data_IF_971228625890
#
_entry.id   IF_971228625890
#
_cell.length_a   1.000
_cell.length_b   1.000
_cell.length_c   1.000
_cell.angle_alpha   90.00
_cell.angle_beta   90.00
_cell.angle_gamma   90.00
#
_symmetry.space_group_name_H-M   'P 1'
#
loop_
_entity.id
_entity.type
_entity.pdbx_description
1 polymer ?
#
# COMPACT_ATOMS: atom_id res chain seq x y z
N UNK A 1 -4.13 24.93 -1.52
CA UNK A 1 -5.25 24.01 -0.85
C UNK A 1 -5.32 24.04 0.66
N UNK A 2 -4.45 24.73 1.22
CA UNK A 2 -4.13 24.48 2.10
C UNK A 2 -5.18 24.76 3.66
N UNK A 3 -6.49 25.88 2.90
CA UNK A 3 -6.75 26.84 3.46
C UNK A 3 -8.63 26.46 3.30
N UNK A 4 -8.96 25.26 2.78
CA UNK A 4 -10.19 25.20 2.51
C UNK A 4 -10.47 23.51 2.44
N UNK A 5 -9.61 22.83 2.75
CA UNK A 5 -9.87 21.46 3.06
C UNK A 5 -10.40 20.85 4.51
N UNK A 6 -11.87 20.16 4.02
CA UNK A 6 -12.04 19.77 5.50
C UNK A 6 -11.47 18.81 5.94
N UNK A 7 -11.24 17.61 5.40
CA UNK A 7 -10.23 17.14 6.15
C UNK A 7 -8.39 16.89 6.60
N UNK A 8 -8.42 18.41 6.44
CA UNK A 8 -7.15 18.71 7.11
C UNK A 8 -7.45 19.60 8.14
N UNK A 9 -8.86 20.13 8.77
CA UNK A 9 -9.37 20.34 9.89
C UNK A 9 -9.32 19.20 11.11
N UNK A 10 -9.82 17.80 10.32
CA UNK A 10 -10.08 16.71 11.49
C UNK A 10 -8.80 16.82 12.24
N UNK A 11 -8.85 16.16 13.68
CA UNK A 11 -7.66 15.78 14.37
C UNK A 11 -7.01 14.67 13.84
N UNK A 12 -5.84 14.94 14.14
CA UNK A 12 -4.79 13.49 13.29
C UNK A 12 -5.35 12.29 13.61
N UNK A 13 -5.82 11.58 14.99
CA UNK A 13 -6.58 10.71 15.36
C UNK A 13 -8.03 10.23 13.98
N UNK A 14 -8.76 11.21 13.67
CA UNK A 14 -9.69 11.06 13.05
C UNK A 14 -9.46 10.53 11.74
N UNK A 15 -8.43 11.52 11.32
CA UNK A 15 -7.69 11.25 9.60
C UNK A 15 -6.79 10.34 9.65
N UNK A 16 -6.25 9.48 10.56
CA UNK A 16 -5.17 8.31 10.26
C UNK A 16 -6.42 7.38 10.49
N UNK A 17 -7.72 7.42 10.93
CA UNK A 17 -8.67 6.41 11.28
C UNK A 17 -9.18 6.00 9.47
N UNK A 18 -9.33 7.30 8.67
CA UNK A 18 -10.00 7.94 7.50
C UNK A 18 -9.54 7.22 6.17
N UNK A 19 -7.39 7.17 6.76
CA UNK A 19 -6.59 7.18 6.12
C UNK A 19 -5.77 5.25 6.12
N UNK A 20 -6.34 5.02 7.21
CA UNK A 20 -6.51 3.37 7.39
C UNK A 20 -7.77 2.55 6.62
N UNK A 21 -8.67 3.24 6.75
CA UNK A 21 -10.05 2.53 5.75
C UNK A 21 -10.18 2.75 4.77
N UNK A 22 -9.54 4.00 3.94
CA UNK A 22 -9.14 3.96 2.30
C UNK A 22 -8.13 3.40 1.93
N UNK A 23 -7.14 3.22 2.45
CA UNK A 23 -5.47 2.98 2.21
C UNK A 23 -5.04 1.67 2.75
N UNK A 24 -5.86 1.19 4.14
CA UNK A 24 -6.04 -0.44 4.39
C UNK A 24 -6.68 -1.14 3.81
N UNK A 25 -6.74 -2.38 4.25
CA UNK A 25 -7.54 -3.87 3.81
C UNK A 25 -6.90 -4.01 2.43
N UNK A 26 -6.05 -3.13 1.46
CA UNK A 26 -6.12 -4.01 0.50
C UNK A 26 -5.19 -5.19 0.32
N UNK A 27 -5.53 -5.77 -1.15
CA UNK A 27 -4.99 -6.87 -1.40
C UNK A 27 -4.31 -6.19 -3.02
N UNK A 28 -2.68 -6.17 -2.56
CA UNK A 28 -1.75 -6.08 -3.46
C UNK A 28 -1.13 -7.62 -4.60
N UNK A 29 -1.23 -7.95 -5.50
CA UNK A 29 -1.04 -8.91 -6.39
C UNK A 29 0.38 -8.37 -6.68
N UNK A 30 1.29 -9.39 -6.19
CA UNK A 30 3.22 -9.25 -6.66
C UNK A 30 2.88 -9.56 -8.35
N UNK A 31 3.22 -8.99 -9.22
CA UNK A 31 3.47 -9.22 -10.39
C UNK A 31 4.57 -8.53 -11.33
N UNK A 32 4.27 -9.07 -12.74
CA UNK A 32 5.09 -8.81 -13.55
C UNK A 32 4.53 -7.99 -14.97
N UNK A 33 4.39 -6.61 -14.73
CA UNK A 33 3.77 -5.32 -15.72
C UNK A 33 5.15 -4.85 -15.88
N UNK A 34 5.94 -5.02 -16.95
CA UNK A 34 6.69 -3.90 -17.43
C UNK A 34 8.28 -4.25 -16.46
N UNK A 35 8.07 -4.57 -15.32
CA UNK A 35 9.47 -4.83 -14.32
C UNK A 35 8.39 -5.57 -13.27
N UNK A 36 9.28 -6.16 -12.24
CA UNK A 36 8.39 -6.70 -10.57
C UNK A 36 7.71 -5.48 -9.95
N UNK A 37 6.57 -5.23 -9.99
CA UNK A 37 5.64 -4.48 -9.22
C UNK A 37 4.43 -4.87 -8.69
N UNK A 38 3.58 -4.00 -8.11
CA UNK A 38 2.74 -4.81 -7.07
C UNK A 38 1.32 -3.69 -7.99
N UNK A 39 0.29 -4.75 -8.15
CA UNK A 39 -1.17 -4.51 -8.80
C UNK A 39 -2.34 -4.57 -7.52
N UNK A 40 -3.28 -3.82 -7.68
CA UNK A 40 -4.21 -3.93 -6.57
C UNK A 40 -5.71 -4.06 -7.67
N UNK A 41 -6.65 -4.74 -7.55
CA UNK A 41 -7.69 -4.76 -7.75
C UNK A 41 -9.02 -3.52 -7.86
N UNK A 42 -8.68 -2.49 -6.61
CA UNK A 42 -8.91 -1.41 -6.82
C UNK A 42 -8.13 -0.02 -7.62
N UNK A 43 -8.90 0.17 -8.45
CA UNK A 43 -8.70 0.91 -9.57
C UNK A 43 -7.77 2.34 -8.95
N UNK A 44 -8.26 2.99 -7.56
CA UNK A 44 -8.05 3.90 -7.04
C UNK A 44 -7.31 3.99 -5.91
N UNK A 45 -6.66 2.91 -5.11
CA UNK A 45 -6.20 2.58 -4.17
C UNK A 45 -4.65 3.30 -3.45
N UNK A 46 -4.29 4.39 -4.48
CA UNK A 46 -3.44 5.33 -4.28
C UNK A 46 -3.81 6.64 -4.44
N UNK A 47 -5.26 6.85 -4.95
CA UNK A 47 -5.21 8.12 -5.59
C UNK A 47 -5.27 8.96 -4.38
N UNK A 48 -6.09 8.81 -3.10
CA UNK A 48 -5.80 9.93 -1.95
C UNK A 48 -3.90 10.01 -1.28
N UNK A 49 -3.04 9.55 -2.08
CA UNK A 49 -1.83 9.80 -1.87
C UNK A 49 -1.63 11.40 -2.76
N UNK A 50 -2.59 10.92 -3.54
CA UNK A 50 -1.60 11.85 -4.83
C UNK A 50 -2.36 13.36 -4.45
N UNK A 51 -3.59 13.50 -3.67
CA UNK A 51 -3.89 14.49 -3.57
C UNK A 51 -3.59 16.15 -3.01
N UNK A 52 -2.46 16.06 -1.85
CA UNK A 52 -1.77 16.39 -1.88
C UNK A 52 -0.35 16.01 -0.73
N UNK A 53 0.69 17.06 -0.78
CA UNK A 53 2.24 16.80 -0.51
C UNK A 53 2.06 16.34 1.45
N UNK A 54 0.92 16.81 1.99
CA UNK A 54 0.91 17.16 3.29
C UNK A 54 0.42 15.09 3.75
N UNK A 55 -0.84 14.53 3.03
CA UNK A 55 -1.19 13.50 3.14
C UNK A 55 -0.37 12.36 2.41
N UNK A 56 0.59 12.64 1.78
CA UNK A 56 1.41 12.07 0.84
C UNK A 56 2.43 11.67 1.92
N UNK A 57 3.03 12.36 2.78
CA UNK A 57 4.34 12.64 3.67
C UNK A 57 3.33 12.02 5.07
N UNK A 58 2.01 11.77 5.39
CA UNK A 58 1.41 11.06 6.57
C UNK A 58 1.17 9.89 6.22
N UNK A 59 0.97 9.27 5.11
CA UNK A 59 -0.22 7.95 4.33
C UNK A 59 0.67 7.72 3.39
N UNK A 60 2.12 7.86 3.41
CA UNK A 60 2.42 6.62 2.02
C UNK A 60 3.06 5.51 2.51
N UNK A 61 3.13 5.16 4.06
CA UNK A 61 3.60 4.14 4.82
C UNK A 61 2.24 2.90 5.22
N UNK A 62 1.08 3.90 5.28
CA UNK A 62 -0.18 2.96 5.75
C UNK A 62 -0.46 1.64 4.53
N UNK A 63 -0.61 2.10 3.05
CA UNK A 63 -0.55 1.39 2.39
C UNK A 63 0.82 0.09 2.47
N UNK A 64 1.61 -0.16 3.16
CA UNK A 64 1.90 -1.37 3.36
C UNK A 64 2.06 -1.60 4.75
N UNK A 65 1.80 -0.93 5.98
CA UNK A 65 1.45 -1.96 6.64
C UNK A 65 -0.10 -2.02 7.17
N UNK A 66 -0.73 -1.74 6.69
CA UNK A 66 -2.17 -2.19 6.18
C UNK A 66 -3.01 -2.87 5.55
N UNK A 67 -1.89 -3.43 4.17
CA UNK A 67 -2.62 -3.78 3.32
C UNK A 67 -1.80 -5.61 3.30
N UNK A 68 -2.25 -6.67 2.48
CA UNK A 68 -1.52 -7.72 2.29
C UNK A 68 -1.17 -7.75 0.85
N UNK A 69 -0.01 -8.19 0.99
CA UNK A 69 0.51 -8.71 -0.68
C UNK A 69 0.55 -10.28 -0.67
N UNK A 70 0.40 -10.54 -2.23
CA UNK A 70 -0.13 -11.75 -2.44
C UNK A 70 0.77 -12.03 -3.51
N UNK A 71 2.07 -13.20 -3.24
CA UNK A 71 2.76 -13.57 -4.31
C UNK A 71 2.34 -14.82 -5.08
N UNK A 72 2.45 -14.99 -6.01
CA UNK A 72 2.23 -16.32 -6.76
C UNK A 72 3.54 -17.00 -6.53
N UNK A 73 4.87 -16.09 -6.64
CA UNK A 73 6.28 -17.17 -7.37
C UNK A 73 6.82 -16.40 -5.80
N UNK A 74 7.42 -17.33 -4.81
CA UNK A 74 8.54 -16.27 -4.10
C UNK A 74 9.73 -15.71 -4.75
N UNK A 75 10.10 -15.96 -5.39
CA UNK A 75 11.33 -15.48 -6.31
C UNK A 75 11.00 -14.04 -6.46
N UNK A 76 9.76 -13.73 -7.47
CA UNK A 76 9.11 -12.31 -7.93
C UNK A 76 9.05 -11.50 -6.37
N UNK A 77 8.68 -12.38 -5.28
CA UNK A 77 8.40 -11.70 -3.80
C UNK A 77 9.83 -11.32 -3.48
N UNK A 78 11.06 -11.93 -3.81
CA UNK A 78 12.49 -11.34 -2.74
C UNK A 78 13.05 -10.86 -4.12
N UNK A 79 12.62 -10.27 -5.56
CA UNK A 79 13.10 -9.51 -6.59
C UNK A 79 12.51 -8.12 -6.18
N UNK A 80 10.98 -8.11 -5.99
CA UNK A 80 10.42 -7.14 -5.57
C UNK A 80 10.54 -6.03 -3.90
N UNK A 81 10.51 -7.38 -3.19
CA UNK A 81 11.70 -7.38 -1.50
C UNK A 81 13.14 -6.18 -1.82
N UNK A 82 13.70 -6.52 -2.69
CA UNK A 82 14.68 -5.92 -3.16
C UNK A 82 14.79 -4.89 -3.92
N UNK A 83 13.74 -4.55 -4.79
CA UNK A 83 13.68 -3.35 -5.25
C UNK A 83 12.75 -2.15 -4.28
N UNK A 84 12.33 -2.45 -3.53
CA UNK A 84 12.02 -1.52 -2.59
C UNK A 84 12.50 -0.78 -1.69
N UNK A 85 12.37 0.66 -0.86
CA UNK A 85 13.36 1.00 -0.01
C UNK A 85 13.15 -0.10 1.55
N UNK A 86 14.08 0.13 2.26
CA UNK A 86 14.12 -0.40 3.42
C UNK A 86 12.92 -0.31 4.19
N UNK A 87 12.67 1.25 4.57
CA UNK A 87 11.44 2.42 5.25
C UNK A 87 9.99 0.96 4.66
N UNK A 88 9.97 0.95 3.90
CA UNK A 88 8.59 0.23 3.07
C UNK A 88 8.74 -1.28 3.21
N UNK A 89 10.20 -1.65 3.36
CA UNK A 89 9.93 -3.19 3.90
C UNK A 89 9.84 -3.02 4.92
N UNK A 90 10.03 -3.08 5.93
CA UNK A 90 9.83 -3.03 7.30
C UNK A 90 8.81 -2.43 7.54
N UNK A 91 7.88 -1.94 6.94
CA UNK A 91 6.60 -1.73 7.18
C UNK A 91 5.61 -2.84 6.85
N UNK A 92 6.04 -4.29 5.54
CA UNK A 92 5.49 -4.47 5.25
C UNK A 92 4.81 -5.88 6.79
N UNK A 93 3.47 -6.07 7.12
CA UNK A 93 2.99 -6.77 8.15
C UNK A 93 2.66 -8.03 7.55
N UNK A 94 1.81 -8.51 6.28
CA UNK A 94 1.38 -9.34 5.93
C UNK A 94 1.77 -9.82 4.64
N UNK A 95 2.01 -10.64 4.26
CA UNK A 95 2.27 -11.66 2.48
C UNK A 95 1.93 -12.70 3.15
N UNK A 96 0.93 -12.69 1.86
CA UNK A 96 0.80 -14.58 1.61
C UNK A 96 1.55 -14.51 -0.01
N UNK A 97 2.16 -15.95 0.37
CA UNK A 97 2.57 -16.69 -0.86
C UNK A 97 1.10 -17.71 -1.05
N UNK A 98 1.04 -17.64 -2.40
CA UNK A 98 -0.15 -18.28 -3.04
C UNK A 98 0.26 -20.05 -3.00
N UNK A 99 -0.44 -20.70 -2.14
CA UNK A 99 -0.26 -22.09 -1.86
C UNK A 99 -0.38 -22.71 -2.98
N UNK A 100 0.76 -23.34 -4.26
CA UNK A 100 0.15 -23.74 -5.23
C UNK A 100 0.07 -25.44 -4.72
N UNK A 101 -0.91 -25.92 -4.62
CA UNK A 101 -1.51 -27.10 -3.83
C UNK A 101 -2.48 -26.99 -4.62
N UNK A 102 -2.29 -27.48 -6.35
CA UNK A 102 -3.18 -28.33 -7.11
C UNK A 102 -3.26 -29.72 -7.11
N UNK A 103 -3.02 -30.96 -6.44
CA UNK A 103 -2.98 -32.40 -6.90
C UNK A 103 -4.29 -32.35 -7.16
#
# INVERSE_FOLDING_TARGET
NRKQSPLLHLPAEIRNQIFEYALGGQTWKIGVLKGVGVTNKKKHALNLLGVCRQIYAETAIIPFQASTFKASNPRKLCTWLLAISPARREAITTICLGDMYSF
#
